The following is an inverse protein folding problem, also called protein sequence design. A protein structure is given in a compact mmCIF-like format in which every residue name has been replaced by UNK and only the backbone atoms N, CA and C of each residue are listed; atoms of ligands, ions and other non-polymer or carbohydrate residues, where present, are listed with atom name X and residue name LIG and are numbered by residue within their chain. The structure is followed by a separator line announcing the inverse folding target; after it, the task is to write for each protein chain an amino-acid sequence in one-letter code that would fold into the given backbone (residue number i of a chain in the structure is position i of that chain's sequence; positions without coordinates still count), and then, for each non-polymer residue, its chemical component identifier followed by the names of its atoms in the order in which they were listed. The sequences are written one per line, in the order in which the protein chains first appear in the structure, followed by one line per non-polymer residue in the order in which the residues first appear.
data_IF_755166081762
#
_entry.id   IF_755166081762
#
_cell.length_a   1.000
_cell.length_b   1.000
_cell.length_c   1.000
_cell.angle_alpha   90.00
_cell.angle_beta   90.00
_cell.angle_gamma   90.00
#
_symmetry.space_group_name_H-M   'P 1'
#
loop_
_entity.id
_entity.type
_entity.pdbx_description
1 polymer ?
#
# COMPACT_ATOMS: atom_id res chain seq x y z
N UNK A 1 6.59 -18.97 24.16
CA UNK A 1 6.00 -17.64 24.12
C UNK A 1 6.71 -16.74 23.47
N UNK A 2 8.19 -16.52 24.00
CA UNK A 2 8.76 -15.14 23.50
C UNK A 2 8.87 -15.24 22.10
N UNK A 3 9.47 -16.54 21.76
CA UNK A 3 9.63 -16.66 20.12
C UNK A 3 8.95 -16.63 19.10
N UNK A 4 7.61 -16.85 19.28
CA UNK A 4 6.41 -16.91 18.80
C UNK A 4 6.20 -14.86 19.01
N UNK A 5 6.18 -14.09 19.90
CA UNK A 5 6.32 -12.74 19.94
C UNK A 5 7.07 -11.72 18.90
N UNK A 6 8.65 -12.94 19.22
CA UNK A 6 9.77 -12.54 18.28
C UNK A 6 9.50 -12.49 17.01
N UNK A 7 8.84 -14.32 16.51
CA UNK A 7 8.62 -14.18 14.97
C UNK A 7 7.91 -13.01 14.18
N UNK A 8 6.53 -13.13 15.51
CA UNK A 8 5.65 -12.21 14.85
C UNK A 8 5.75 -10.62 14.56
N UNK A 9 6.58 -10.48 15.51
CA UNK A 9 7.26 -8.64 15.45
C UNK A 9 7.80 -8.39 14.25
N UNK A 10 8.95 -9.60 14.25
CA UNK A 10 9.48 -10.01 12.91
C UNK A 10 8.80 -9.87 11.56
N UNK A 11 8.00 -10.21 11.19
CA UNK A 11 6.78 -10.64 10.64
C UNK A 11 6.09 -8.76 9.76
N UNK A 12 5.61 -8.30 11.22
CA UNK A 12 5.33 -7.03 11.18
C UNK A 12 6.14 -5.97 10.51
N UNK A 13 7.43 -5.93 11.17
CA UNK A 13 8.34 -5.37 10.67
C UNK A 13 8.98 -5.60 8.99
N UNK A 14 8.83 -6.74 8.53
CA UNK A 14 8.93 -6.81 7.38
C UNK A 14 7.98 -6.70 6.82
N UNK A 15 6.69 -6.75 6.79
CA UNK A 15 5.45 -6.54 6.22
C UNK A 15 5.72 -5.12 6.23
N UNK A 16 5.53 -3.92 6.92
CA UNK A 16 6.15 -2.21 6.77
C UNK A 16 7.16 -1.92 6.09
N UNK A 17 8.14 -2.64 6.11
CA UNK A 17 9.40 -2.37 5.14
C UNK A 17 8.99 -2.75 4.14
N UNK A 18 8.12 -3.38 3.39
CA UNK A 18 8.15 -4.17 2.28
C UNK A 18 6.73 -3.19 1.44
N UNK A 19 5.94 -2.28 2.68
CA UNK A 19 4.60 -1.78 2.13
C UNK A 19 5.23 -0.19 2.08
N UNK A 20 6.40 0.47 3.12
CA UNK A 20 6.98 1.61 2.73
C UNK A 20 7.79 1.41 1.67
N UNK A 21 8.37 0.65 0.95
CA UNK A 21 9.38 0.26 -0.20
C UNK A 21 8.48 1.12 -1.18
N UNK A 22 7.51 -0.34 -1.12
CA UNK A 22 6.39 -0.21 -2.30
C UNK A 22 5.73 1.00 -2.69
N UNK A 23 5.59 1.73 -1.81
CA UNK A 23 4.87 3.15 -2.03
C UNK A 23 5.76 4.09 -2.28
N UNK A 24 7.26 4.04 -1.65
CA UNK A 24 8.24 5.32 -2.39
C UNK A 24 8.13 4.69 -3.71
N UNK A 25 8.88 3.54 -4.37
CA UNK A 25 8.84 3.11 -5.55
C UNK A 25 7.52 3.75 -6.51
N UNK A 26 6.94 3.14 -6.02
CA UNK A 26 5.21 3.73 -6.91
C UNK A 26 5.18 5.60 -6.91
N UNK A 27 5.39 5.97 -6.24
CA UNK A 27 5.57 7.75 -5.82
C UNK A 27 6.20 8.39 -6.81
N UNK A 28 7.53 7.64 -7.14
CA UNK A 28 9.07 8.08 -7.52
C UNK A 28 9.14 7.22 -9.03
N UNK A 29 8.29 6.64 -9.29
CA UNK A 29 8.36 5.55 -10.76
C UNK A 29 7.10 6.20 -12.07
N UNK A 30 6.10 6.25 -11.01
CA UNK A 30 4.81 6.20 -11.79
C UNK A 30 4.08 7.91 -11.49
N UNK A 31 3.71 8.53 -12.62
CA UNK A 31 2.34 9.59 -12.25
C UNK A 31 1.37 8.97 -12.03
N UNK A 32 0.63 10.43 -11.07
CA UNK A 32 -0.77 9.84 -10.50
C UNK A 32 -1.63 9.67 -11.66
N UNK A 33 -2.66 8.20 -11.30
CA UNK A 33 -3.59 7.72 -12.56
C UNK A 33 -2.62 6.91 -13.21
N UNK A 34 -1.83 6.82 -13.51
CA UNK A 34 -0.54 5.80 -14.38
C UNK A 34 -0.55 4.27 -14.01
N UNK A 35 -1.04 3.31 -15.01
CA UNK A 35 -1.47 2.02 -14.80
C UNK A 35 -0.36 0.71 -15.60
N UNK A 36 0.13 0.21 -14.36
CA UNK A 36 1.41 -0.50 -15.46
C UNK A 36 0.27 -2.34 -15.03
N UNK A 37 0.23 -2.67 -16.23
CA UNK A 37 -0.58 -4.18 -15.97
C UNK A 37 -0.01 -5.15 -16.27
N UNK A 38 -0.13 -5.91 -15.25
CA UNK A 38 0.66 -7.26 -14.10
C UNK A 38 0.14 -8.33 -15.19
N UNK A 39 -1.05 -8.41 -14.99
CA UNK A 39 -1.57 -9.65 -15.62
C UNK A 39 -3.26 -9.26 -16.03
N UNK A 40 -3.01 -9.12 -17.46
CA UNK A 40 -4.12 -8.14 -18.37
C UNK A 40 -5.71 -8.25 -18.25
N UNK A 41 -6.10 -8.99 -17.60
CA UNK A 41 -7.43 -9.40 -17.28
C UNK A 41 -7.53 -9.79 -15.48
N UNK A 42 -6.74 -9.14 -15.30
CA UNK A 42 -6.69 -9.88 -12.84
C UNK A 42 -6.10 -8.56 -12.40
N UNK A 43 -5.08 -8.16 -12.52
CA UNK A 43 -4.31 -7.88 -11.98
C UNK A 43 -3.50 -6.55 -12.42
N UNK A 44 -3.52 -5.27 -12.52
CA UNK A 44 -3.04 -3.79 -12.64
C UNK A 44 -2.75 -2.97 -11.19
N UNK A 45 -1.57 -2.44 -11.06
CA UNK A 45 -0.98 -1.73 -10.79
C UNK A 45 -1.31 -0.11 -10.91
N UNK A 46 -2.34 0.25 -10.41
CA UNK A 46 -3.13 1.78 -10.47
C UNK A 46 -2.24 2.65 -9.31
N UNK A 47 -2.11 3.53 -9.74
CA UNK A 47 -1.38 4.98 -8.65
C UNK A 47 -2.19 5.73 -8.53
N UNK A 48 -3.08 5.75 -6.89
CA UNK A 48 -3.84 6.25 -6.50
C UNK A 48 -3.84 6.52 -5.00
N UNK A 49 -3.67 7.99 -4.93
CA UNK A 49 -3.58 9.29 -3.78
C UNK A 49 -4.70 8.91 -3.14
N UNK A 50 -4.80 8.63 -1.72
CA UNK A 50 -5.73 9.29 -1.14
C UNK A 50 -6.09 9.61 0.47
N UNK A 51 -6.56 10.41 0.55
CA UNK A 51 -6.49 11.38 1.61
C UNK A 51 -7.26 11.07 2.86
N UNK A 52 -7.70 9.98 2.83
CA UNK A 52 -7.76 9.40 3.98
C UNK A 52 -9.45 8.71 3.94
N UNK A 53 -10.34 8.64 2.87
CA UNK A 53 -11.33 8.39 2.54
C UNK A 53 -12.16 6.52 2.17
N UNK A 54 -12.12 6.37 3.03
CA UNK A 54 -12.83 4.20 2.54
C UNK A 54 -14.44 5.33 1.67
N UNK A 55 -14.97 4.97 0.95
CA UNK A 55 -16.16 5.39 0.13
C UNK A 55 -16.67 6.61 0.28
N UNK A 56 -15.85 7.42 0.10
CA UNK A 56 -16.11 8.84 -0.06
C UNK A 56 -16.46 9.53 1.11
N UNK A 57 -16.24 8.99 2.49
CA UNK A 57 -16.66 9.61 4.05
C UNK A 57 -15.42 10.41 3.96
N UNK A 58 -15.60 11.42 3.82
CA UNK A 58 -14.55 12.72 4.59
C UNK A 58 -15.07 12.49 5.91
N UNK A 59 -13.62 12.42 7.01
CA UNK A 59 -14.13 12.70 8.67
C UNK A 59 -14.53 14.20 8.71
N UNK A 60 -15.64 14.87 8.86
CA UNK A 60 -16.39 15.85 9.35
C UNK A 60 -16.90 16.24 8.54
N UNK A 61 -17.41 15.64 6.86
CA UNK A 61 -18.44 16.60 6.16
C UNK A 61 -18.39 17.53 5.75
N UNK A 62 -17.70 18.56 4.42
CA UNK A 62 -17.52 19.75 4.36
C UNK A 62 -17.85 19.55 2.39
#
# INVERSE_FOLDING_TARGET
MKDRKLKLGLLILILLIADQILKFWIKTNLSLGEEIVIFKNWFILHFVENNGMAFGFEFAGK
#
